data_IF_672791348451
#
_entry.id   IF_672791348451
#
_cell.length_a   1.000
_cell.length_b   1.000
_cell.length_c   1.000
_cell.angle_alpha   90.00
_cell.angle_beta   90.00
_cell.angle_gamma   90.00
#
_symmetry.space_group_name_H-M   'P 1'
#
loop_
_entity.id
_entity.type
_entity.pdbx_description
1 polymer ?
#
# COMPACT_ATOMS: atom_id res chain seq x y z
N UNK A 1 -31.36 35.21 -3.12
CA UNK A 1 -32.00 34.31 -2.14
C UNK A 1 -31.07 33.69 -1.44
N UNK A 2 -31.31 33.78 0.12
CA UNK A 2 -30.38 34.03 1.20
C UNK A 2 -30.42 32.36 1.25
N UNK A 3 -29.28 31.35 1.13
CA UNK A 3 -29.28 29.94 0.88
C UNK A 3 -29.39 29.76 2.77
N UNK A 4 -30.41 28.62 2.94
CA UNK A 4 -30.41 27.88 3.97
C UNK A 4 -28.92 27.53 4.74
N UNK A 5 -28.75 27.38 6.00
CA UNK A 5 -28.01 26.46 6.61
C UNK A 5 -28.42 24.99 6.14
N UNK A 6 -29.32 24.37 5.73
CA UNK A 6 -29.82 23.07 5.47
C UNK A 6 -29.17 22.51 3.71
N UNK A 7 -29.26 24.32 3.06
CA UNK A 7 -28.75 23.84 1.81
C UNK A 7 -26.88 23.56 1.54
N UNK A 8 -26.40 24.09 2.53
CA UNK A 8 -25.04 24.45 2.26
C UNK A 8 -24.48 22.77 2.73
N UNK A 9 -23.30 22.61 1.71
CA UNK A 9 -22.51 21.49 1.62
C UNK A 9 -21.25 21.25 3.05
N UNK A 10 -20.65 20.27 3.33
CA UNK A 10 -19.99 20.12 4.72
C UNK A 10 -19.08 21.26 4.43
N UNK A 11 -18.25 21.31 3.18
CA UNK A 11 -17.44 22.68 2.79
C UNK A 11 -17.77 24.04 2.95
N UNK A 12 -18.89 24.10 3.10
CA UNK A 12 -19.47 25.71 2.97
C UNK A 12 -20.05 26.01 4.71
N UNK A 13 -19.86 24.50 5.25
CA UNK A 13 -20.59 24.90 7.05
C UNK A 13 -19.15 24.92 7.33
N UNK A 14 -17.59 24.46 7.13
CA UNK A 14 -16.74 24.71 8.03
C UNK A 14 -16.07 26.50 7.35
N UNK A 15 -16.19 26.32 5.83
CA UNK A 15 -16.06 27.83 5.76
C UNK A 15 -16.65 28.72 6.58
N UNK A 16 -18.38 28.77 7.15
CA UNK A 16 -19.33 29.88 7.61
C UNK A 16 -18.47 30.00 9.19
N UNK A 17 -18.34 28.62 9.64
CA UNK A 17 -17.63 28.31 10.89
C UNK A 17 -16.40 29.31 10.97
N UNK A 18 -15.48 29.20 10.17
CA UNK A 18 -14.16 29.86 10.38
C UNK A 18 -13.91 30.81 10.08
N UNK A 19 -14.92 31.64 9.33
CA UNK A 19 -14.98 32.84 9.07
C UNK A 19 -16.23 33.82 10.28
N UNK A 20 -16.59 33.17 10.73
CA UNK A 20 -17.57 33.20 12.00
C UNK A 20 -16.86 33.04 13.79
N UNK A 21 -15.58 32.20 13.47
CA UNK A 21 -14.59 32.07 14.52
C UNK A 21 -13.66 33.17 14.64
N UNK A 22 -13.25 33.29 13.58
CA UNK A 22 -12.06 34.76 13.02
C UNK A 22 -12.91 36.20 13.80
N UNK A 23 -14.06 36.10 13.25
CA UNK A 23 -14.66 37.22 13.76
C UNK A 23 -14.99 37.53 15.35
N UNK A 24 -14.97 36.21 16.13
CA UNK A 24 -15.59 36.43 17.10
C UNK A 24 -16.99 36.03 17.17
N UNK A 25 -17.40 35.69 16.55
CA UNK A 25 -18.88 35.48 16.44
C UNK A 25 -19.40 34.37 16.93
N UNK A 26 -19.48 34.18 18.32
CA UNK A 26 -19.35 32.62 18.63
C UNK A 26 -20.84 32.10 18.76
N UNK A 27 -21.49 33.31 18.72
CA UNK A 27 -23.19 32.45 18.65
C UNK A 27 -23.62 31.69 16.94
N UNK A 28 -23.22 32.20 16.05
CA UNK A 28 -23.12 32.16 14.70
C UNK A 28 -22.31 30.89 14.43
N UNK A 29 -21.02 30.74 15.26
CA UNK A 29 -19.84 29.98 14.88
C UNK A 29 -20.56 28.23 15.64
N UNK A 30 -21.20 28.64 16.67
CA UNK A 30 -22.01 27.40 17.30
C UNK A 30 -22.78 26.49 16.66
N UNK A 31 -24.13 27.49 16.16
CA UNK A 31 -25.25 27.10 15.31
C UNK A 31 -24.28 26.43 14.15
N UNK A 32 -23.44 26.65 13.57
CA UNK A 32 -22.46 25.87 12.23
C UNK A 32 -22.40 24.53 12.87
N UNK A 33 -21.63 24.43 14.04
CA UNK A 33 -20.69 23.40 14.83
C UNK A 33 -22.16 21.76 14.90
N UNK A 34 -23.00 22.61 15.35
CA UNK A 34 -24.48 22.11 15.97
C UNK A 34 -24.99 21.67 14.41
N UNK A 35 -25.05 22.23 13.30
CA UNK A 35 -25.35 21.49 12.53
C UNK A 35 -24.23 20.76 11.70
N UNK A 36 -23.05 20.82 11.77
CA UNK A 36 -21.91 20.03 11.82
C UNK A 36 -22.08 18.58 12.30
N UNK A 37 -22.74 18.96 13.72
CA UNK A 37 -23.20 17.64 14.56
C UNK A 37 -24.03 17.10 13.69
N UNK A 38 -25.02 17.62 13.66
CA UNK A 38 -26.46 16.95 12.77
C UNK A 38 -26.24 16.17 11.94
N UNK A 39 -25.76 16.31 10.90
CA UNK A 39 -24.98 15.80 10.03
C UNK A 39 -23.87 14.67 10.18
N UNK A 40 -23.51 14.53 10.86
CA UNK A 40 -22.75 13.30 11.58
C UNK A 40 -21.00 13.56 11.83
N UNK A 41 -21.08 14.84 11.27
CA UNK A 41 -19.64 15.26 11.68
C UNK A 41 -18.91 14.46 13.00
N UNK A 42 -17.43 14.04 12.70
CA UNK A 42 -17.16 13.27 14.35
C UNK A 42 -15.64 13.56 13.93
N UNK A 43 -14.72 12.94 15.42
CA UNK A 43 -13.55 13.58 15.64
C UNK A 43 -13.19 14.16 15.65
N UNK A 44 -11.51 14.60 15.37
CA UNK A 44 -11.02 15.99 15.33
C UNK A 44 -11.69 17.19 14.60
N UNK A 45 -12.29 16.99 13.41
CA UNK A 45 -12.97 18.00 13.16
C UNK A 45 -13.97 18.84 13.74
N UNK A 46 -14.96 17.84 14.41
CA UNK A 46 -16.39 17.80 15.35
C UNK A 46 -15.43 18.95 16.72
N UNK A 47 -14.50 18.20 17.01
CA UNK A 47 -13.57 18.78 18.15
C UNK A 47 -12.88 20.17 17.88
N UNK A 48 -12.25 20.44 16.69
CA UNK A 48 -12.20 21.67 16.28
C UNK A 48 -12.96 22.51 16.26
N UNK A 49 -14.38 22.39 15.62
CA UNK A 49 -15.66 22.70 15.10
C UNK A 49 -15.93 23.51 16.94
N UNK A 50 -16.27 22.94 17.71
CA UNK A 50 -16.52 23.09 19.19
C UNK A 50 -15.50 24.31 19.73
N UNK A 51 -14.19 23.67 19.76
CA UNK A 51 -13.00 24.26 19.96
C UNK A 51 -13.33 25.64 19.33
N UNK A 52 -13.00 25.86 18.32
CA UNK A 52 -13.75 27.33 17.67
C UNK A 52 -14.88 27.98 17.94
N UNK A 53 -15.98 27.28 18.08
CA UNK A 53 -16.99 28.09 18.00
C UNK A 53 -17.08 28.53 19.49
N UNK A 54 -16.39 27.99 20.71
CA UNK A 54 -16.57 28.23 22.31
C UNK A 54 -15.59 29.38 22.26
N UNK A 55 -14.68 29.89 21.46
CA UNK A 55 -13.69 30.40 21.55
C UNK A 55 -12.13 29.68 22.46
N UNK A 56 -12.63 28.56 22.57
CA UNK A 56 -10.81 27.52 23.25
C UNK A 56 -9.65 27.81 21.92
N UNK A 57 -9.87 27.98 20.96
CA UNK A 57 -8.96 27.89 19.84
C UNK A 57 -9.44 29.40 18.97
N UNK A 58 -7.87 29.88 18.64
CA UNK A 58 -8.02 30.97 18.26
C UNK A 58 -7.68 30.62 16.42
N UNK A 59 -8.42 31.61 15.49
CA UNK A 59 -8.35 31.05 13.85
C UNK A 59 -8.78 32.67 13.85
N UNK A 60 -7.35 32.72 12.65
CA UNK A 60 -7.04 34.10 11.78
C UNK A 60 -7.40 34.02 10.57
N UNK A 61 -8.29 34.64 9.78
CA UNK A 61 -8.00 34.94 8.47
C UNK A 61 -7.41 35.23 7.63
N UNK A 62 -6.61 34.76 6.78
CA UNK A 62 -6.12 35.49 5.99
C UNK A 62 -6.26 35.74 4.70
N UNK A 63 -7.00 35.13 4.18
CA UNK A 63 -7.98 34.98 2.63
C UNK A 63 -8.72 34.65 2.77
N UNK A 64 -10.00 34.25 1.50
CA UNK A 64 -11.35 33.83 1.19
C UNK A 64 -11.17 32.07 1.34
N UNK A 65 -9.48 31.62 1.61
CA UNK A 65 -9.58 30.10 1.14
C UNK A 65 -8.64 29.88 2.67
N UNK A 66 -7.82 30.77 2.98
CA UNK A 66 -6.35 30.56 3.91
C UNK A 66 -7.21 31.08 5.41
N UNK A 67 -6.97 30.15 6.07
CA UNK A 67 -6.92 30.38 7.91
C UNK A 67 -5.46 30.10 8.38
N UNK A 68 -5.77 30.64 9.41
CA UNK A 68 -4.52 30.55 10.67
C UNK A 68 -4.82 29.99 11.96
N UNK A 69 -4.57 28.85 12.21
CA UNK A 69 -5.28 28.24 13.89
C UNK A 69 -3.91 28.58 14.42
N UNK A 70 -4.25 29.01 16.55
CA UNK A 70 -3.43 29.67 16.95
C UNK A 70 -3.28 31.09 17.19
N UNK A 71 -2.11 31.26 17.49
CA UNK A 71 -1.88 32.85 18.00
C UNK A 71 -0.39 33.40 17.26
N UNK A 72 0.37 32.41 16.25
CA UNK A 72 1.29 32.50 15.56
C UNK A 72 0.71 33.60 14.15
N UNK A 73 1.58 34.51 13.70
CA UNK A 73 0.86 34.90 12.81
C UNK A 73 2.14 34.55 11.09
N UNK A 74 1.88 34.74 10.55
CA UNK A 74 2.58 34.71 8.68
C UNK A 74 2.65 35.98 8.47
N UNK A 75 4.09 36.14 7.80
CA UNK A 75 4.48 37.14 7.33
C UNK A 75 3.88 37.21 5.87
N UNK A 76 3.72 38.27 4.99
CA UNK A 76 3.33 38.54 3.42
C UNK A 76 3.84 37.66 2.79
N UNK A 77 4.99 37.55 2.85
CA UNK A 77 5.50 36.71 1.71
C UNK A 77 5.59 35.40 1.42
N UNK A 78 5.19 34.55 3.25
CA UNK A 78 5.29 33.46 3.39
C UNK A 78 3.34 33.27 3.03
N UNK A 79 2.61 34.31 3.56
CA UNK A 79 1.16 34.05 2.74
C UNK A 79 1.09 34.12 0.90
N UNK A 80 1.86 34.82 0.26
CA UNK A 80 1.94 34.85 -0.74
C UNK A 80 2.28 33.23 -1.38
N UNK A 81 3.33 33.12 -0.58
CA UNK A 81 3.89 31.64 -1.24
C UNK A 81 2.55 30.41 -1.06
N UNK A 82 2.08 30.17 -0.38
CA UNK A 82 0.37 29.64 -0.08
C UNK A 82 0.32 29.26 -0.91
N UNK A 83 -0.42 31.04 -0.95
CA UNK A 83 -1.30 31.29 -2.31
C UNK A 83 -1.21 31.14 -3.49
N UNK A 84 -0.20 30.97 -3.93
CA UNK A 84 0.67 30.53 -5.45
C UNK A 84 1.08 29.25 -5.12
N UNK A 85 1.05 28.64 -4.08
CA UNK A 85 1.12 27.01 -4.01
C UNK A 85 -0.55 26.57 -4.46
N UNK A 86 -1.24 27.14 -3.54
CA UNK A 86 -3.24 27.14 -3.90
C UNK A 86 -2.91 26.89 -5.43
N UNK A 87 -3.31 28.33 -5.74
CA UNK A 87 -3.21 28.52 -7.46
C UNK A 87 -2.81 27.62 -8.23
N UNK A 88 -1.15 27.39 -7.94
CA UNK A 88 -0.84 26.05 -8.82
C UNK A 88 -1.44 24.68 -9.10
N UNK A 89 -2.12 24.50 -7.63
CA UNK A 89 -2.76 22.97 -7.75
C UNK A 89 -3.80 23.04 -7.90
N UNK A 90 -4.62 24.53 -8.12
CA UNK A 90 -5.96 24.24 -8.72
C UNK A 90 -5.66 24.40 -10.40
N UNK A 91 -4.99 25.06 -10.72
CA UNK A 91 -4.99 25.05 -11.99
C UNK A 91 -4.10 23.84 -12.82
N UNK A 92 -3.09 22.69 -12.10
CA UNK A 92 -3.05 21.68 -12.68
C UNK A 92 -4.58 20.63 -12.62
N UNK A 93 -4.90 20.74 -11.78
CA UNK A 93 -6.54 19.93 -11.41
C UNK A 93 -7.49 20.38 -11.80
N UNK A 94 -7.75 21.33 -12.25
CA UNK A 94 -8.74 22.09 -12.81
C UNK A 94 -10.17 21.68 -11.63
N UNK A 95 -9.66 21.90 -10.09
CA UNK A 95 -10.40 21.69 -9.08
C UNK A 95 -10.78 23.28 -8.00
N UNK A 96 -11.53 23.08 -7.75
CA UNK A 96 -11.39 24.40 -6.98
C UNK A 96 -10.87 24.38 -5.39
N UNK A 97 -10.42 25.95 -5.57
CA UNK A 97 -9.14 25.71 -4.54
C UNK A 97 -9.87 25.36 -3.37
N UNK A 98 -8.87 24.33 -2.05
CA UNK A 98 -9.35 24.04 -1.18
C UNK A 98 -9.49 25.09 0.11
N UNK A 99 -10.53 25.09 0.78
CA UNK A 99 -10.31 25.90 2.27
C UNK A 99 -9.08 25.04 3.11
N UNK A 100 -7.97 25.92 3.76
CA UNK A 100 -6.74 25.30 4.33
C UNK A 100 -6.86 26.35 5.35
N UNK A 101 -6.33 25.31 6.71
CA UNK A 101 -6.28 25.83 7.90
C UNK A 101 -4.43 25.42 8.12
N UNK A 102 -4.09 26.29 8.33
CA UNK A 102 -2.56 26.15 8.60
C UNK A 102 -2.23 26.21 10.05
N UNK A 103 -1.16 25.65 10.90
CA UNK A 103 -1.19 25.56 12.12
C UNK A 103 0.59 25.60 12.02
N UNK A 104 0.92 26.63 13.19
CA UNK A 104 2.20 26.70 13.10
C UNK A 104 2.85 25.53 14.12
N UNK A 105 3.33 24.70 13.73
CA UNK A 105 4.12 23.50 15.16
C UNK A 105 5.54 24.41 15.66
N UNK A 106 6.48 23.51 16.26
CA UNK A 106 7.75 23.95 16.69
C UNK A 106 8.42 23.08 15.80
N UNK A 107 9.97 23.70 15.67
CA UNK A 107 10.99 23.52 14.64
C UNK A 107 11.25 21.93 14.96
N UNK A 108 11.32 21.20 13.49
CA UNK A 108 11.21 19.75 13.68
C UNK A 108 10.43 18.69 13.62
N UNK A 109 8.88 19.61 13.57
CA UNK A 109 7.51 19.34 13.28
C UNK A 109 7.76 18.97 11.81
N UNK A 110 7.73 17.66 11.33
CA UNK A 110 7.39 17.42 9.95
C UNK A 110 5.97 17.88 9.50
N UNK A 111 6.62 18.77 8.36
CA UNK A 111 5.16 19.19 7.21
C UNK A 111 4.25 18.21 6.78
N UNK A 112 2.84 17.90 7.45
CA UNK A 112 2.20 17.00 7.37
C UNK A 112 0.37 18.10 6.90
N UNK A 113 -0.40 17.09 6.55
CA UNK A 113 -1.16 17.51 6.28
C UNK A 113 -2.38 16.63 6.69
N UNK A 114 -3.33 16.87 7.53
CA UNK A 114 -4.73 15.96 8.03
C UNK A 114 -5.58 16.26 7.18
N UNK A 115 -6.14 15.51 6.41
CA UNK A 115 -7.56 15.50 4.67
C UNK A 115 -8.36 15.20 5.89
N UNK A 116 -9.15 15.96 5.66
CA UNK A 116 -10.79 15.88 5.81
C UNK A 116 -11.51 15.67 5.13
N UNK A 117 -12.30 16.18 4.30
CA UNK A 117 -13.54 16.14 3.54
C UNK A 117 -12.41 16.89 2.07
N UNK A 118 -12.81 16.51 1.31
CA UNK A 118 -11.87 17.40 -0.14
C UNK A 118 -12.59 18.38 -0.33
N UNK A 119 -11.26 19.12 -0.66
CA UNK A 119 -11.03 20.70 -0.92
C UNK A 119 -11.30 21.33 0.78
N UNK A 120 -10.90 20.80 1.85
CA UNK A 120 -11.18 21.01 3.04
C UNK A 120 -9.75 20.44 3.62
N UNK A 121 -8.88 20.92 3.88
CA UNK A 121 -7.51 20.76 4.66
C UNK A 121 -6.85 21.53 6.13
N UNK A 122 -6.38 20.78 6.75
CA UNK A 122 -5.35 21.31 7.83
C UNK A 122 -3.82 20.47 7.80
N UNK A 123 -3.15 22.21 7.77
CA UNK A 123 -1.51 21.44 7.75
C UNK A 123 -1.08 22.20 8.65
N UNK A 124 -0.31 21.26 9.53
CA UNK A 124 1.03 21.22 10.31
C UNK A 124 2.16 21.67 9.52
N UNK A 125 2.57 22.65 9.80
CA UNK A 125 4.16 23.12 9.67
C UNK A 125 4.88 24.15 10.47
N UNK A 126 6.26 23.72 10.37
CA UNK A 126 7.16 24.34 11.34
C UNK A 126 7.18 25.84 9.95
N UNK A 127 7.89 26.87 10.98
CA UNK A 127 8.40 27.70 10.20
C UNK A 127 9.42 28.44 9.18
N UNK A 128 10.51 27.20 9.17
CA UNK A 128 10.78 26.49 7.85
C UNK A 128 10.13 26.22 6.83
N UNK A 129 9.39 25.45 6.83
CA UNK A 129 9.01 24.28 6.16
C UNK A 129 7.76 24.85 5.32
N UNK A 130 7.13 25.82 5.80
CA UNK A 130 6.37 26.84 4.77
C UNK A 130 6.94 27.29 3.94
N UNK A 131 8.31 27.93 3.98
CA UNK A 131 9.26 28.50 2.69
C UNK A 131 9.29 27.43 1.52
N UNK A 132 9.29 26.09 2.11
CA UNK A 132 9.48 25.26 0.68
C UNK A 132 7.96 25.27 -0.01
N UNK A 133 7.76 26.03 -1.18
CA UNK A 133 6.85 25.80 -1.96
C UNK A 133 6.11 24.42 -2.54
N UNK A 134 7.47 23.51 -2.89
CA UNK A 134 7.34 22.24 -3.57
C UNK A 134 6.35 21.50 -2.57
N UNK A 135 7.01 21.34 -1.13
CA UNK A 135 6.11 20.21 -0.62
C UNK A 135 5.37 21.30 -0.13
N UNK A 136 4.93 22.39 0.14
CA UNK A 136 3.65 22.94 -0.12
C UNK A 136 2.65 22.64 -1.04
N UNK A 137 3.16 22.66 -1.97
CA UNK A 137 2.32 21.73 -3.10
C UNK A 137 1.89 20.09 -3.47
N UNK A 138 2.93 19.81 -2.52
CA UNK A 138 2.60 18.12 -2.23
C UNK A 138 1.25 17.91 -1.03
N UNK A 139 1.70 18.80 -0.14
CA UNK A 139 -0.18 18.75 1.23
C UNK A 139 -0.93 19.27 0.71
N UNK A 140 -1.05 20.68 0.02
CA UNK A 140 -1.97 21.29 -0.62
C UNK A 140 -2.56 19.80 -2.27
N UNK A 141 -2.16 19.47 -2.75
CA UNK A 141 -2.78 18.20 -3.36
C UNK A 141 -3.38 17.06 -2.47
N UNK A 142 -2.99 17.14 -1.33
CA UNK A 142 -3.63 15.60 -0.39
C UNK A 142 -5.10 16.63 -0.13
N UNK A 143 -4.71 17.74 0.16
CA UNK A 143 -6.19 18.56 0.73
C UNK A 143 -7.24 18.69 0.02
N UNK A 144 -6.90 18.64 -2.02
CA UNK A 144 -8.14 18.73 -2.95
C UNK A 144 -8.40 17.61 -3.03
N UNK A 145 -7.43 16.07 -3.09
CA UNK A 145 -7.49 15.35 -3.52
C UNK A 145 -6.90 13.92 -2.82
N UNK A 146 -7.82 13.21 -1.90
CA UNK A 146 -7.81 11.93 -0.95
C UNK A 146 -8.33 10.95 -1.42
N UNK A 147 -7.71 9.41 -1.85
CA UNK A 147 -8.82 7.98 -2.04
C UNK A 147 -8.49 7.25 -1.00
N UNK A 148 -7.75 7.35 -0.11
CA UNK A 148 -7.09 6.91 0.55
C UNK A 148 -6.33 5.33 0.18
N UNK A 149 -6.26 5.70 -1.11
CA UNK A 149 -5.09 4.80 -1.75
C UNK A 149 -3.97 5.02 -1.76
N UNK A 150 -2.89 5.06 -1.10
CA UNK A 150 -1.67 5.16 -1.19
C UNK A 150 -0.68 5.51 -2.22
N UNK A 151 -1.07 4.90 -3.21
CA UNK A 151 -0.17 5.00 -4.18
C UNK A 151 -0.74 6.19 -4.92
N UNK A 152 -1.71 6.14 -4.75
CA UNK A 152 -2.45 7.70 -5.68
C UNK A 152 -2.48 8.47 -5.02
N UNK A 153 -2.86 8.85 -3.98
CA UNK A 153 -2.59 9.97 -2.77
C UNK A 153 -1.00 10.92 -2.95
N UNK A 154 -0.27 9.42 -2.33
CA UNK A 154 1.28 10.19 -2.43
C UNK A 154 1.75 9.61 -3.68
N UNK A 155 1.75 9.67 -4.88
CA UNK A 155 1.71 9.29 -6.01
C UNK A 155 1.72 10.47 -6.63
N UNK A 156 0.18 11.46 -6.53
CA UNK A 156 -0.16 12.44 -7.10
C UNK A 156 0.73 13.44 -6.80
N UNK A 157 0.67 13.35 -5.11
CA UNK A 157 0.98 14.93 -4.74
C UNK A 157 2.94 14.50 -5.09
N UNK A 158 3.59 13.61 -4.69
CA UNK A 158 5.24 13.50 -5.18
C UNK A 158 5.38 14.17 -6.64
N UNK A 159 4.29 13.97 -7.72
CA UNK A 159 4.71 14.12 -8.70
C UNK A 159 4.62 15.41 -9.21
N UNK A 160 4.00 16.25 -8.48
CA UNK A 160 3.17 17.38 -8.77
C UNK A 160 4.29 18.54 -7.81
N UNK A 161 5.05 17.68 -6.61
CA UNK A 161 6.13 18.72 -5.85
C UNK A 161 7.67 18.55 -7.13
N UNK A 162 7.57 17.79 -7.86
CA UNK A 162 8.98 17.27 -8.77
C UNK A 162 8.60 18.43 -9.65
N UNK A 163 7.21 18.14 -10.65
CA UNK A 163 6.68 19.51 -11.41
C UNK A 163 7.26 20.82 -10.88
N UNK A 164 6.67 21.30 -10.05
CA UNK A 164 6.98 22.57 -9.50
C UNK A 164 8.50 22.69 -9.60
N UNK A 165 9.15 22.03 -8.95
CA UNK A 165 10.74 21.82 -8.95
C UNK A 165 11.58 21.98 -10.22
N UNK A 166 10.69 21.87 -11.54
CA UNK A 166 10.58 21.59 -13.05
C UNK A 166 11.92 20.14 -12.85
N UNK A 167 11.81 19.29 -11.77
CA UNK A 167 12.64 18.09 -12.07
C UNK A 167 11.94 16.82 -12.35
N UNK A 168 12.94 15.76 -12.83
CA UNK A 168 12.49 14.47 -12.91
C UNK A 168 12.30 13.92 -11.96
N UNK A 169 10.93 13.12 -11.67
CA UNK A 169 10.78 12.27 -10.65
C UNK A 169 11.31 11.03 -10.13
N UNK A 170 12.23 10.22 -11.28
CA UNK A 170 13.44 9.39 -11.39
C UNK A 170 14.29 9.80 -12.07
N UNK A 171 15.59 9.60 -10.71
CA UNK A 171 16.69 9.50 -10.85
C UNK A 171 17.24 8.04 -10.54
N UNK A 172 18.26 7.97 -11.65
CA UNK A 172 18.98 6.82 -11.83
C UNK A 172 18.84 5.87 -10.62
N UNK A 173 18.07 4.82 -10.21
CA UNK A 173 17.76 3.84 -9.31
C UNK A 173 18.74 2.51 -9.59
N UNK A 174 19.86 2.60 -8.65
CA UNK A 174 20.34 0.95 -8.34
C UNK A 174 19.12 0.24 -8.01
N UNK A 175 19.27 -1.05 -8.84
CA UNK A 175 18.15 -1.86 -8.04
C UNK A 175 18.03 -1.56 -6.63
N UNK A 176 16.58 -1.92 -5.95
CA UNK A 176 16.69 -2.28 -4.66
C UNK A 176 15.38 -3.03 -4.61
N UNK A 177 15.18 -3.92 -3.45
CA UNK A 177 13.86 -4.71 -3.10
C UNK A 177 12.88 -4.01 -3.36
N UNK A 178 11.89 -3.67 -4.14
CA UNK A 178 10.21 -2.93 -4.61
C UNK A 178 9.28 -3.94 -4.23
N UNK A 179 8.09 -3.19 -4.34
CA UNK A 179 6.92 -3.70 -4.65
C UNK A 179 6.85 -3.70 -5.75
N UNK A 180 6.64 -4.61 -6.34
CA UNK A 180 6.22 -4.91 -7.97
C UNK A 180 5.05 -3.50 -7.73
N UNK A 181 4.54 -3.28 -9.46
CA UNK A 181 3.33 -1.77 -9.94
C UNK A 181 2.44 -2.71 -9.41
N UNK A 182 1.90 -3.84 -9.57
CA UNK A 182 0.69 -5.06 -9.16
C UNK A 182 0.45 -4.82 -7.74
N UNK A 183 1.58 -5.24 -7.10
CA UNK A 183 1.15 -4.99 -5.62
C UNK A 183 1.28 -3.29 -4.94
N UNK A 184 2.61 -2.56 -5.10
CA UNK A 184 2.37 -1.23 -5.12
C UNK A 184 0.77 -0.76 -4.75
N UNK A 185 0.17 -0.79 -6.26
CA UNK A 185 -0.68 -0.18 -6.08
C UNK A 185 -2.70 -0.59 -5.32
N UNK A 186 -2.21 -1.90 -4.42
CA UNK A 186 -3.08 -2.31 -3.68
C UNK A 186 -2.64 -2.44 -2.01
N UNK A 187 -1.28 -1.71 -1.88
CA UNK A 187 -0.67 -1.63 -0.35
C UNK A 187 -1.79 -0.18 -0.41
N UNK A 188 -2.08 -0.71 1.52
CA UNK A 188 -3.06 0.37 2.25
C UNK A 188 -1.55 0.92 3.28
N UNK A 189 -2.22 2.48 3.75
CA UNK A 189 -1.34 3.55 4.57
C UNK A 189 -0.81 2.38 5.81
N UNK A 190 -1.54 1.75 6.63
CA UNK A 190 -1.05 1.07 7.18
C UNK A 190 0.01 -0.41 7.24
N UNK A 191 0.13 -0.96 6.20
CA UNK A 191 1.27 -1.57 5.57
C UNK A 191 2.08 -1.20 4.61
N UNK A 192 2.23 0.33 4.59
CA UNK A 192 3.48 0.84 4.02
C UNK A 192 4.27 0.35 4.63
N UNK A 193 5.54 -0.02 4.26
CA UNK A 193 6.71 -0.53 4.87
C UNK A 193 7.70 0.47 5.11
N UNK A 194 7.46 1.57 4.67
CA UNK A 194 8.13 2.91 5.11
C UNK A 194 6.99 4.11 6.01
N UNK A 195 6.15 4.07 5.64
CA UNK A 195 4.90 4.44 6.56
C UNK A 195 5.45 5.07 8.38
N UNK A 196 5.78 3.60 9.05
CA UNK A 196 6.38 3.75 10.41
C UNK A 196 7.30 5.08 10.07
N UNK A 197 8.00 5.52 8.91
CA UNK A 197 9.24 7.08 9.25
C UNK A 197 8.41 7.99 9.20
N UNK A 198 7.43 8.01 8.21
CA UNK A 198 6.91 8.97 7.94
C UNK A 198 5.76 9.69 9.33
N UNK A 199 5.31 9.06 10.10
CA UNK A 199 4.97 9.12 11.20
C UNK A 199 5.69 9.82 12.15
N UNK A 200 5.42 10.69 12.97
CA UNK A 200 6.27 10.66 14.20
C UNK A 200 6.52 9.38 14.73
N UNK A 201 7.02 8.59 15.19
CA UNK A 201 7.28 7.87 16.03
C UNK A 201 6.87 8.22 17.51
N UNK A 202 6.25 7.94 18.15
CA UNK A 202 6.61 8.30 19.90
C UNK A 202 7.86 8.04 20.33
N UNK A 203 8.88 7.44 19.71
CA UNK A 203 9.87 7.11 20.08
C UNK A 203 11.09 8.12 19.79
N UNK A 204 11.32 9.03 20.67
CA UNK A 204 12.53 9.93 20.58
C UNK A 204 13.32 9.69 21.04
N UNK A 205 14.30 8.50 20.03
CA UNK A 205 15.56 7.95 21.09
C UNK A 205 16.07 7.26 19.35
N UNK A 206 16.08 8.31 17.76
CA UNK A 206 16.59 7.61 16.95
C UNK A 206 16.44 8.98 16.06
N UNK A 207 17.47 10.17 16.71
CA UNK A 207 17.77 11.09 15.59
C UNK A 207 18.31 10.88 14.44
N UNK A 208 17.58 10.35 13.57
CA UNK A 208 17.91 10.73 11.66
C UNK A 208 16.51 11.45 10.93
N UNK A 209 16.16 12.75 11.49
CA UNK A 209 15.03 13.59 10.98
C UNK A 209 15.12 14.32 10.01
N UNK A 210 16.91 14.38 9.00
CA UNK A 210 17.34 14.84 7.93
C UNK A 210 17.89 13.97 7.22
N UNK A 211 17.13 14.07 5.79
CA UNK A 211 17.71 13.67 4.66
C UNK A 211 17.71 12.03 4.65
N UNK A 212 17.38 11.08 5.03
CA UNK A 212 16.95 9.91 4.97
C UNK A 212 15.78 8.98 5.24
N UNK A 213 14.36 9.80 4.83
CA UNK A 213 13.30 9.29 4.46
C UNK A 213 13.38 8.38 3.17
N UNK A 214 12.90 7.23 3.29
CA UNK A 214 13.35 6.72 1.91
C UNK A 214 11.78 6.70 1.22
N UNK A 215 12.41 7.66 0.38
CA UNK A 215 10.98 8.23 -0.46
C UNK A 215 10.57 7.30 -1.49
N UNK A 216 11.87 6.02 -1.74
CA UNK A 216 11.43 5.67 -3.14
C UNK A 216 10.02 4.71 -3.87
N UNK A 217 9.40 4.59 -2.87
CA UNK A 217 8.08 4.20 -2.52
C UNK A 217 7.09 5.33 -3.34
N UNK A 218 7.32 6.18 -2.94
CA UNK A 218 6.48 7.63 -3.51
C UNK A 218 6.98 7.92 -4.64
N UNK A 219 8.32 8.22 -5.09
CA UNK A 219 8.42 8.06 -6.49
C UNK A 219 8.23 7.21 -7.47
N UNK A 220 8.45 5.57 -6.87
CA UNK A 220 7.75 4.22 -8.22
C UNK A 220 6.55 5.31 -8.20
N UNK A 221 5.59 5.61 -7.20
CA UNK A 221 3.90 5.94 -7.36
C UNK A 221 4.01 6.99 -8.37
N UNK A 222 4.63 8.23 -7.63
CA UNK A 222 4.70 9.26 -8.83
C UNK A 222 5.26 9.04 -10.47
N UNK A 223 5.76 8.11 -10.46
CA UNK A 223 6.29 7.26 -12.21
C UNK A 223 4.95 6.72 -12.40
N UNK A 224 4.32 5.77 -11.99
CA UNK A 224 3.09 5.08 -12.19
C UNK A 224 1.74 5.88 -12.75
N UNK A 225 1.66 7.43 -11.88
CA UNK A 225 0.52 8.21 -11.68
C UNK A 225 1.43 9.25 -13.01
N UNK A 226 2.66 9.24 -13.38
CA UNK A 226 3.25 10.17 -14.66
C UNK A 226 3.07 8.66 -16.42
N UNK A 227 2.86 7.49 -15.52
CA UNK A 227 2.38 7.17 -16.63
C UNK A 227 0.47 6.73 -17.09
N UNK A 228 0.43 6.98 -15.58
CA UNK A 228 -1.46 6.88 -16.12
C UNK A 228 -1.73 8.13 -16.78
N UNK A 229 -0.95 9.45 -16.60
CA UNK A 229 -1.40 10.47 -17.28
C UNK A 229 -1.08 10.63 -18.44
N UNK A 230 -0.19 10.19 -19.05
CA UNK A 230 0.40 9.93 -20.54
C UNK A 230 -0.43 8.82 -20.85
N UNK A 231 -1.20 7.85 -20.79
CA UNK A 231 -1.83 6.89 -21.14
C UNK A 231 -3.03 7.93 -21.23
N UNK A 232 -3.95 8.45 -20.59
CA UNK A 232 -5.00 8.83 -20.25
C UNK A 232 -5.27 9.99 -20.47
N UNK A 233 -5.11 11.06 -19.41
CA UNK A 233 -5.02 12.56 -18.56
C UNK A 233 -4.94 12.75 -17.14
N UNK A 234 -4.46 13.91 -17.05
CA UNK A 234 -4.83 14.07 -15.81
C UNK A 234 -5.94 14.29 -15.33
N UNK A 235 -6.96 14.76 -16.20
CA UNK A 235 -8.59 15.08 -15.85
C UNK A 235 -9.14 13.67 -16.00
N UNK A 236 -8.56 12.49 -16.34
CA UNK A 236 -9.29 10.94 -16.63
C UNK A 236 -8.90 10.59 -15.05
N UNK A 237 -7.72 10.86 -14.85
CA UNK A 237 -6.89 10.42 -13.15
C UNK A 237 -8.19 10.87 -12.14
N UNK A 238 -7.98 12.62 -12.05
CA UNK A 238 -8.92 13.69 -11.25
C UNK A 238 -10.06 12.90 -10.91
N UNK A 239 -11.37 12.88 -12.14
CA UNK A 239 -12.45 11.89 -12.38
C UNK A 239 -12.53 10.23 -11.40
N UNK A 240 -11.72 9.47 -11.88
CA UNK A 240 -11.60 7.99 -11.11
C UNK A 240 -11.02 8.31 -9.66
N UNK A 241 -10.24 8.94 -9.30
CA UNK A 241 -9.58 9.00 -7.94
C UNK A 241 -10.03 8.27 -7.03
N UNK A 242 -11.55 8.67 -6.57
CA UNK A 242 -12.15 7.99 -5.63
C UNK A 242 -12.98 7.13 -5.91
N UNK A 243 -13.04 6.64 -7.32
CA UNK A 243 -13.45 5.62 -7.38
C UNK A 243 -12.75 4.48 -7.49
N UNK A 244 -11.45 4.25 -7.20
CA UNK A 244 -10.51 3.39 -7.74
C UNK A 244 -10.03 2.29 -6.40
N UNK A 245 -10.16 3.14 -5.13
CA UNK A 245 -10.24 2.99 -4.06
C UNK A 245 -11.10 1.07 -3.87
N UNK A 246 -12.34 1.12 -3.83
CA UNK A 246 -13.04 0.52 -3.51
C UNK A 246 -13.13 -0.68 -4.71
N UNK A 247 -12.36 -0.47 -5.74
CA UNK A 247 -12.05 -1.45 -6.81
C UNK A 247 -10.97 -2.71 -6.48
N UNK A 248 -9.95 -1.33 -5.72
CA UNK A 248 -8.61 -2.51 -5.70
C UNK A 248 -8.74 -3.55 -4.23
N UNK A 249 -8.67 -4.84 -4.72
CA UNK A 249 -8.86 -5.88 -3.86
C UNK A 249 -7.32 -6.72 -3.76
N UNK A 250 -7.15 -7.65 -3.20
CA UNK A 250 -5.72 -8.13 -2.45
C UNK A 250 -5.72 -9.07 -3.95
N UNK A 251 -4.56 -8.72 -5.05
CA UNK A 251 -4.52 -9.26 -6.21
C UNK A 251 -5.18 -8.87 -7.58
N UNK A 252 -6.17 -8.18 -7.75
CA UNK A 252 -6.80 -7.79 -8.53
C UNK A 252 -6.64 -6.39 -8.91
N UNK A 253 -5.24 -5.43 -8.60
CA UNK A 253 -5.46 -3.89 -8.58
C UNK A 253 -4.77 -4.51 -10.07
N UNK A 254 -3.80 -4.94 -10.62
CA UNK A 254 -3.11 -5.22 -12.07
C UNK A 254 -4.51 -4.79 -13.36
N UNK A 255 -5.05 -5.98 -13.06
CA UNK A 255 -6.68 -6.41 -14.23
C UNK A 255 -7.53 -4.87 -13.87
N UNK A 256 -7.85 -3.92 -12.95
CA UNK A 256 -8.38 -2.92 -12.45
C UNK A 256 -7.77 -1.69 -13.40
N UNK A 257 -6.12 -1.73 -13.16
CA UNK A 257 -5.46 -0.63 -13.84
C UNK A 257 -5.53 -1.04 -15.50
N UNK A 258 -5.56 -2.34 -16.02
CA UNK A 258 -5.71 -2.38 -17.56
C UNK A 258 -6.83 -2.25 -18.13
N UNK A 259 -8.01 -2.49 -17.21
CA UNK A 259 -9.22 -1.79 -17.47
C UNK A 259 -9.74 -0.91 -17.83
N UNK A 260 -9.05 -0.11 -16.21
CA UNK A 260 -9.52 2.00 -16.57
C UNK A 260 -8.27 2.45 -17.39
N UNK A 261 -7.38 2.16 -16.73
CA UNK A 261 -6.11 2.58 -17.67
C UNK A 261 -5.55 2.46 -19.00
N UNK A 262 -5.59 1.47 -19.49
CA UNK A 262 -5.36 0.49 -20.50
C UNK A 262 -3.71 0.33 -20.44
N UNK A 263 -3.55 0.00 -18.34
CA UNK A 263 -1.90 -0.02 -18.26
C UNK A 263 -1.68 -1.24 -18.01
N UNK A 264 -0.89 -2.35 -18.44
CA UNK A 264 -0.09 -3.27 -17.89
C UNK A 264 0.56 -2.95 -17.15
N UNK A 265 0.49 -3.16 -15.59
CA UNK A 265 1.53 -2.79 -14.78
C UNK A 265 2.90 -3.77 -14.52
N UNK A 266 1.97 -5.35 -15.09
CA UNK A 266 3.31 -6.11 -15.53
C UNK A 266 4.21 -5.71 -16.52
N UNK A 267 4.26 -5.49 -17.73
CA UNK A 267 4.72 -4.75 -19.26
C UNK A 267 5.80 -3.51 -18.52
N UNK A 268 4.78 -2.90 -17.33
CA UNK A 268 5.75 -1.65 -17.38
C UNK A 268 6.79 -1.81 -15.86
N UNK A 269 6.63 -2.57 -14.90
CA UNK A 269 7.56 -3.15 -14.32
C UNK A 269 8.96 -4.10 -14.36
N UNK A 270 8.57 -4.92 -15.69
CA UNK A 270 9.88 -5.24 -16.80
C UNK A 270 10.77 -3.98 -17.53
N UNK A 271 9.75 -2.90 -18.23
CA UNK A 271 10.51 -2.17 -18.53
C UNK A 271 11.57 -1.12 -17.19
N UNK A 272 11.03 -0.88 -16.22
CA UNK A 272 11.78 -0.23 -15.55
C UNK A 272 13.14 -1.20 -14.63
N UNK A 273 12.68 -2.87 -14.59
CA UNK A 273 13.98 -3.56 -14.32
C UNK A 273 14.52 -3.49 -15.55
N UNK A 274 14.48 -3.60 -16.85
CA UNK A 274 15.15 -3.43 -17.75
C UNK A 274 16.03 -2.04 -18.49
N UNK A 275 15.32 -1.29 -17.47
CA UNK A 275 16.35 0.53 -17.65
C UNK A 275 16.92 0.43 -16.62
N UNK A 276 16.96 -0.03 -15.43
CA UNK A 276 18.24 -0.28 -14.26
C UNK A 276 19.46 -1.31 -14.80
N UNK A 277 20.72 -0.39 -14.97
CA UNK A 277 21.82 -0.94 -15.67
C UNK A 277 22.21 -1.74 -14.70
N UNK A 278 21.70 -2.78 -13.93
CA UNK A 278 22.10 -3.63 -13.07
C UNK A 278 22.29 -4.77 -13.61
N UNK A 279 23.76 -5.39 -14.00
CA UNK A 279 23.61 -6.63 -13.58
C UNK A 279 23.61 -7.62 -12.81
N UNK A 280 22.17 -7.72 -13.20
CA UNK A 280 22.08 -8.81 -11.86
C UNK A 280 22.11 -10.00 -12.60
N UNK A 281 22.86 -10.67 -11.96
CA UNK A 281 23.36 -12.50 -12.47
C UNK A 281 22.97 -13.01 -11.52
N UNK A 282 22.09 -14.33 -11.97
CA UNK A 282 21.92 -14.99 -11.44
C UNK A 282 22.86 -15.92 -10.12
N UNK A 283 22.81 -16.35 -9.05
CA UNK A 283 24.24 -16.56 -7.89
C UNK A 283 25.21 -17.86 -8.46
N UNK A 284 23.85 -18.66 -9.31
CA UNK A 284 24.31 -19.83 -10.10
C UNK A 284 24.10 -20.18 -11.22
N UNK A 285 24.25 -21.51 -11.94
CA UNK A 285 23.98 -21.57 -12.96
C UNK A 285 22.52 -22.76 -12.92
N UNK A 286 21.67 -22.56 -11.50
CA UNK A 286 20.70 -23.65 -11.93
C UNK A 286 19.28 -22.93 -12.25
N UNK A 287 18.39 -23.89 -12.33
CA UNK A 287 17.30 -23.74 -12.96
C UNK A 287 16.57 -22.87 -12.38
N UNK A 288 15.65 -20.82 -12.48
CA UNK A 288 15.08 -20.51 -11.19
C UNK A 288 13.94 -21.17 -10.77
N UNK A 289 13.00 -22.03 -11.31
CA UNK A 289 12.21 -23.10 -11.27
C UNK A 289 12.36 -24.09 -9.98
N UNK A 290 14.10 -24.87 -10.49
CA UNK A 290 14.41 -25.37 -9.17
C UNK A 290 14.11 -25.20 -7.95
N UNK A 291 15.41 -23.92 -8.36
CA UNK A 291 15.70 -23.25 -6.72
C UNK A 291 14.15 -22.54 -6.13
N UNK A 292 13.44 -21.96 -6.69
CA UNK A 292 12.12 -21.69 -6.18
C UNK A 292 11.54 -22.93 -5.50
N UNK A 293 11.80 -23.99 -6.35
CA UNK A 293 10.38 -25.10 -5.65
C UNK A 293 11.28 -25.45 -4.88
N UNK A 294 12.61 -25.66 -4.34
CA UNK A 294 13.28 -26.22 -3.27
C UNK A 294 13.24 -25.19 -1.96
N UNK A 295 13.34 -23.74 -2.73
CA UNK A 295 13.49 -22.85 -1.69
C UNK A 295 11.68 -22.72 -0.55
N UNK A 296 11.06 -23.45 -1.58
CA UNK A 296 9.30 -23.57 -0.94
C UNK A 296 9.32 -24.82 -0.15
N UNK A 297 9.85 -25.67 -0.68
CA UNK A 297 10.00 -26.97 -0.12
C UNK A 297 10.80 -26.81 1.36
N UNK A 298 11.47 -26.11 1.21
CA UNK A 298 12.67 -25.88 2.60
C UNK A 298 12.31 -24.68 3.75
N UNK A 299 11.19 -23.75 3.10
CA UNK A 299 10.72 -22.39 3.66
C UNK A 299 12.02 -21.86 3.72
N UNK A 300 12.85 -21.78 2.61
CA UNK A 300 14.41 -20.81 2.58
C UNK A 300 14.10 -19.77 2.36
N UNK A 301 13.94 -18.80 3.27
CA UNK A 301 14.18 -17.06 3.25
C UNK A 301 15.34 -16.82 2.27
N UNK A 302 16.48 -16.97 2.57
CA UNK A 302 17.55 -16.41 2.04
C UNK A 302 17.51 -16.78 0.63
N UNK A 303 17.53 -17.84 0.31
CA UNK A 303 17.58 -18.01 -0.98
C UNK A 303 16.53 -17.44 -1.69
N UNK A 304 14.81 -17.04 -0.84
CA UNK A 304 14.07 -16.64 -2.09
C UNK A 304 14.49 -15.30 -2.23
N UNK A 305 15.76 -14.39 -1.17
CA UNK A 305 15.47 -13.08 -1.25
C UNK A 305 16.31 -12.88 -2.23
N UNK A 306 17.59 -13.67 -2.37
CA UNK A 306 18.66 -13.63 -3.52
C UNK A 306 18.44 -13.89 -5.04
N UNK A 307 17.60 -14.72 -4.50
CA UNK A 307 17.20 -15.06 -6.07
C UNK A 307 15.74 -13.77 -6.70
N UNK A 308 14.90 -13.83 -6.00
CA UNK A 308 13.80 -12.78 -6.38
C UNK A 308 13.76 -11.30 -7.25
N UNK A 309 15.16 -10.85 -7.56
CA UNK A 309 15.57 -10.06 -8.72
C UNK A 309 15.51 -10.92 -9.41
N UNK A 310 16.42 -11.74 -10.10
CA UNK A 310 16.36 -12.41 -11.24
C UNK A 310 14.62 -13.46 -11.97
N UNK A 311 14.19 -13.94 -10.52
CA UNK A 311 12.60 -14.29 -11.13
C UNK A 311 11.87 -13.05 -11.89
N UNK A 312 11.81 -12.15 -10.60
CA UNK A 312 10.72 -10.99 -12.06
C UNK A 312 11.21 -10.78 -13.19
N UNK A 313 12.46 -10.88 -13.28
CA UNK A 313 13.06 -10.71 -14.31
C UNK A 313 12.30 -11.19 -15.52
N UNK A 314 12.68 -12.76 -14.98
CA UNK A 314 12.46 -14.22 -16.04
C UNK A 314 11.01 -14.29 -16.24
N UNK A 315 10.11 -13.67 -15.07
CA UNK A 315 8.83 -14.07 -15.40
C UNK A 315 8.13 -13.60 -16.10
N UNK A 316 8.76 -12.95 -17.50
CA UNK A 316 8.01 -12.55 -18.77
C UNK A 316 8.34 -13.56 -19.80
N UNK A 317 9.81 -14.19 -19.77
CA UNK A 317 10.45 -15.21 -20.49
C UNK A 317 9.51 -16.42 -20.84
N UNK A 318 9.20 -16.74 -19.59
CA UNK A 318 8.16 -18.04 -19.67
C UNK A 318 7.19 -18.37 -18.16
N UNK A 319 6.44 -19.18 -18.73
CA UNK A 319 5.46 -19.73 -17.11
C UNK A 319 6.24 -19.99 -15.95
N UNK A 320 7.21 -21.24 -16.98
CA UNK A 320 8.14 -21.78 -15.54
C UNK A 320 8.65 -20.46 -14.18
N UNK A 321 9.44 -19.48 -15.19
CA UNK A 321 10.05 -18.75 -14.67
C UNK A 321 8.84 -17.84 -13.87
N UNK A 322 7.28 -17.67 -14.17
CA UNK A 322 6.33 -16.85 -13.87
C UNK A 322 5.87 -17.86 -12.61
N UNK A 323 6.40 -19.24 -12.53
CA UNK A 323 5.77 -20.05 -11.56
C UNK A 323 6.49 -20.19 -10.29
N UNK A 324 8.27 -20.08 -11.03
CA UNK A 324 9.35 -19.61 -9.81
C UNK A 324 8.85 -18.56 -9.23
N UNK A 325 8.81 -17.35 -9.49
CA UNK A 325 8.39 -16.00 -9.30
C UNK A 325 7.25 -16.10 -8.17
N UNK A 326 6.33 -16.65 -8.43
CA UNK A 326 4.85 -17.09 -7.32
C UNK A 326 5.78 -17.88 -6.21
N UNK A 327 6.19 -19.03 -6.28
CA UNK A 327 7.20 -20.15 -5.52
C UNK A 327 7.79 -19.12 -4.57
N UNK A 328 8.52 -18.30 -4.87
CA UNK A 328 9.64 -17.17 -4.35
C UNK A 328 8.73 -16.19 -3.08
N UNK A 329 7.98 -15.53 -4.00
CA UNK A 329 6.94 -14.86 -3.32
C UNK A 329 5.50 -15.69 -2.20
N UNK A 330 5.95 -16.58 -2.22
CA UNK A 330 5.05 -17.39 -1.30
C UNK A 330 5.98 -17.88 0.16
N UNK A 331 7.08 -18.10 -0.32
CA UNK A 331 7.84 -18.20 1.16
C UNK A 331 8.50 -16.73 1.60
N UNK A 332 8.16 -15.48 0.84
CA UNK A 332 8.34 -14.16 1.88
C UNK A 332 7.59 -13.88 1.96
N UNK A 333 6.59 -14.05 1.54
CA UNK A 333 4.94 -13.71 1.67
C UNK A 333 4.52 -14.33 3.48
N UNK A 334 4.76 -15.77 3.68
CA UNK A 334 4.20 -16.61 4.65
C UNK A 334 5.10 -15.88 6.05
N UNK A 335 5.17 -15.00 6.61
CA UNK A 335 5.76 -14.47 7.65
C UNK A 335 4.65 -14.99 8.98
N UNK A 336 4.74 -15.63 10.01
CA UNK A 336 3.94 -15.87 11.03
C UNK A 336 3.75 -14.78 11.97
N UNK A 337 4.93 -14.10 12.11
CA UNK A 337 4.79 -13.79 13.60
C UNK A 337 5.07 -11.97 13.51
N UNK A 338 5.11 -11.61 12.02
CA UNK A 338 4.64 -10.48 11.64
C UNK A 338 3.99 -9.98 9.98
N UNK A 339 2.57 -10.58 9.93
CA UNK A 339 1.92 -10.97 8.76
C UNK A 339 2.08 -9.31 8.03
N UNK A 340 1.95 -8.17 8.54
CA UNK A 340 2.18 -6.71 7.50
C UNK A 340 3.23 -6.45 7.25
N UNK A 341 4.65 -6.95 7.45
CA UNK A 341 5.90 -7.01 6.92
C UNK A 341 6.02 -6.82 5.97
N UNK A 342 5.76 -8.32 5.47
CA UNK A 342 5.33 -8.78 4.03
C UNK A 342 4.53 -8.91 3.47
N UNK A 343 3.33 -8.19 3.79
CA UNK A 343 2.26 -7.95 2.54
C UNK A 343 2.19 -7.34 1.73
N UNK A 344 3.23 -6.98 1.15
CA UNK A 344 3.70 -6.30 -0.17
C UNK A 344 4.07 -7.97 -1.36
N UNK A 345 4.53 -9.03 -0.58
CA UNK A 345 5.36 -10.10 -1.39
C UNK A 345 4.26 -10.57 -1.36
N UNK A 346 3.33 -10.75 -0.53
CA UNK A 346 1.86 -11.47 -0.24
C UNK A 346 0.48 -11.21 -1.71
N UNK A 347 0.53 -9.94 -1.56
CA UNK A 347 -0.35 -9.22 -2.88
C UNK A 347 0.20 -9.52 -3.99
N UNK A 348 1.91 -9.45 -4.41
CA UNK A 348 2.67 -9.68 -5.37
C UNK A 348 2.30 -10.97 -5.83
N UNK A 349 2.46 -12.11 -4.77
CA UNK A 349 1.92 -13.67 -5.16
C UNK A 349 0.34 -13.76 -5.90
N UNK A 350 -0.24 -13.32 -5.05
CA UNK A 350 -1.37 -13.23 -5.60
C UNK A 350 -2.12 -12.41 -6.92
N UNK A 351 -1.13 -11.67 -7.54
CA UNK A 351 -1.39 -10.94 -8.59
C UNK A 351 -0.48 -11.94 -9.36
N UNK A 352 0.14 -12.36 -9.37
CA UNK A 352 1.04 -13.23 -10.20
C UNK A 352 0.47 -14.64 -10.42
N UNK A 353 -0.18 -15.12 -9.74
CA UNK A 353 -0.98 -16.50 -9.90
C UNK A 353 -2.56 -16.01 -10.64
N UNK A 354 -3.14 -14.77 -10.37
CA UNK A 354 -3.87 -14.51 -11.37
C UNK A 354 -3.38 -14.00 -13.02
N UNK A 355 -1.99 -13.52 -12.70
CA UNK A 355 -1.58 -13.30 -14.15
C UNK A 355 -1.22 -14.72 -14.81
N UNK A 356 -0.39 -15.62 -13.93
CA UNK A 356 -0.47 -17.34 -14.45
C UNK A 356 -2.03 -17.87 -15.44
N UNK A 357 -3.40 -17.67 -14.11
CA UNK A 357 -4.13 -18.13 -14.27
C UNK A 357 -4.49 -17.64 -15.47
N UNK A 358 -4.62 -16.26 -16.09
CA UNK A 358 -4.69 -15.76 -17.76
C UNK A 358 -3.98 -16.48 -18.60
N UNK A 359 -3.02 -17.19 -18.83
CA UNK A 359 -1.94 -18.12 -19.27
C UNK A 359 -2.02 -19.16 -19.50
N UNK A 360 -2.33 -19.98 -18.70
CA UNK A 360 -1.75 -21.47 -18.16
C UNK A 360 -3.24 -22.09 -17.86
N UNK A 361 -2.93 -23.47 -18.42
CA UNK A 361 -4.29 -24.06 -18.49
C UNK A 361 -4.31 -25.78 -17.59
N UNK A 362 -3.05 -25.68 -17.15
CA UNK A 362 -2.38 -26.76 -16.08
C UNK A 362 -3.24 -26.60 -14.89
N UNK A 363 -4.05 -27.45 -14.85
CA UNK A 363 -5.03 -27.54 -13.69
C UNK A 363 -4.34 -27.92 -12.38
N UNK A 364 -3.17 -28.76 -12.68
CA UNK A 364 -2.04 -29.40 -11.06
C UNK A 364 -1.78 -27.90 -10.62
N UNK A 365 -1.08 -27.34 -11.01
CA UNK A 365 -0.04 -26.18 -11.29
C UNK A 365 -1.04 -24.92 -10.40
N UNK A 366 -2.49 -25.13 -11.13
CA UNK A 366 -3.39 -23.76 -10.76
C UNK A 366 -4.37 -24.14 -9.22
N UNK A 367 -4.19 -25.80 -9.54
CA UNK A 367 -4.92 -26.29 -7.69
C UNK A 367 -3.93 -26.13 -6.65
N UNK A 368 -2.18 -26.15 -6.99
CA UNK A 368 -1.54 -26.25 -5.69
C UNK A 368 -1.04 -24.72 -5.59
N UNK A 369 -1.53 -23.79 -6.16
CA UNK A 369 -1.99 -21.94 -5.90
C UNK A 369 -2.64 -22.00 -5.20
N UNK A 370 -4.11 -22.09 -5.54
CA UNK A 370 -5.09 -21.85 -5.34
C UNK A 370 -4.94 -22.68 -3.67
N UNK A 371 -4.31 -23.57 -3.32
CA UNK A 371 -4.07 -24.01 -1.76
C UNK A 371 -3.47 -23.25 -1.11
N UNK A 372 -2.43 -22.44 -1.52
CA UNK A 372 -1.63 -21.36 -1.15
C UNK A 372 -2.11 -19.74 -1.04
N UNK A 373 -3.20 -19.57 -2.38
CA UNK A 373 -4.34 -18.73 -1.67
C UNK A 373 -5.18 -18.52 -0.29
N UNK A 374 -5.68 -19.81 0.22
CA UNK A 374 -6.20 -19.72 1.64
C UNK A 374 -5.34 -19.76 2.85
N UNK A 375 -3.71 -20.17 2.49
CA UNK A 375 -2.83 -19.59 3.47
C UNK A 375 -2.38 -18.69 3.74
N UNK A 376 -2.40 -17.28 2.48
CA UNK A 376 -2.30 -15.92 2.19
C UNK A 376 -3.50 -15.23 3.34
N UNK A 377 -5.19 -15.96 2.83
CA UNK A 377 -6.21 -15.17 3.53
C UNK A 377 -6.18 -15.40 5.02
N UNK A 378 -5.45 -16.74 5.58
CA UNK A 378 -5.16 -17.09 6.95
C UNK A 378 -5.01 -15.72 7.56
N UNK A 379 -3.28 -15.04 7.11
CA UNK A 379 -2.57 -14.13 7.61
C UNK A 379 -3.29 -12.54 6.98
N UNK A 380 -4.14 -12.66 7.22
CA UNK A 380 -5.15 -11.53 6.72
C UNK A 380 -6.60 -11.33 7.75
N UNK A 381 -6.85 -12.33 8.35
CA UNK A 381 -7.79 -12.89 8.83
C UNK A 381 -7.83 -11.77 10.09
N UNK A 382 -9.00 -11.22 10.63
CA UNK A 382 -9.10 -10.16 11.74
C UNK A 382 -9.35 -10.90 12.99
N UNK A 383 -9.94 -12.00 13.16
CA UNK A 383 -10.17 -12.73 13.96
C UNK A 383 -10.03 -13.60 14.46
N UNK A 384 -10.40 -14.71 15.26
CA UNK A 384 -9.97 -15.94 15.46
C UNK A 384 -10.97 -17.08 15.20
N UNK A 385 -12.37 -16.58 14.60
CA UNK A 385 -13.23 -17.30 13.93
C UNK A 385 -13.29 -17.17 12.76
N UNK A 386 -12.68 -16.35 12.09
CA UNK A 386 -12.61 -16.03 10.53
C UNK A 386 -11.05 -17.13 10.13
N UNK A 387 -9.99 -16.79 11.19
CA UNK A 387 -9.31 -17.69 11.27
C UNK A 387 -9.46 -19.26 10.99
N UNK A 388 -10.45 -19.47 11.83
CA UNK A 388 -10.76 -20.99 12.06
C UNK A 388 -11.24 -21.33 10.83
N UNK A 389 -12.52 -20.73 9.85
CA UNK A 389 -13.17 -21.43 8.74
C UNK A 389 -12.35 -20.89 7.87
N UNK A 390 -11.29 -20.20 7.67
CA UNK A 390 -10.10 -20.04 6.26
C UNK A 390 -9.45 -21.19 6.43
N UNK A 391 -8.69 -21.78 7.82
CA UNK A 391 -7.77 -22.58 8.02
C UNK A 391 -8.68 -24.23 8.04
N UNK A 392 -9.82 -24.22 8.38
CA UNK A 392 -10.34 -25.45 7.65
C UNK A 392 -10.61 -25.39 6.06
N UNK A 393 -10.65 -24.50 5.47
CA UNK A 393 -10.70 -24.25 4.10
C UNK A 393 -9.65 -24.75 3.45
N UNK A 394 -8.34 -23.77 3.79
CA UNK A 394 -7.31 -24.46 3.47
C UNK A 394 -6.33 -26.01 3.39
N UNK A 395 -6.99 -26.58 5.51
CA UNK A 395 -6.95 -27.89 5.31
C UNK A 395 -7.63 -29.21 3.68
N UNK A 396 -8.87 -28.41 3.84
CA UNK A 396 -9.73 -29.54 2.88
C UNK A 396 -9.12 -29.13 1.21
N UNK A 397 -8.62 -27.78 0.82
CA UNK A 397 -7.68 -28.16 -0.47
C UNK A 397 -6.71 -28.48 -0.48
N UNK A 398 -5.68 -28.35 0.64
CA UNK A 398 -4.69 -29.36 0.63
C UNK A 398 -4.89 -30.55 0.55
N UNK A 399 -5.71 -31.44 1.37
CA UNK A 399 -6.19 -32.65 1.38
C UNK A 399 -6.60 -33.38 0.35
N UNK A 400 -7.00 -32.49 -0.57
CA UNK A 400 -8.15 -32.72 -1.79
C UNK A 400 -7.36 -32.79 -3.01
N UNK A 401 -5.84 -31.76 -2.84
CA UNK A 401 -5.15 -31.74 -3.50
C UNK A 401 -4.01 -33.07 -3.79
N UNK A 402 -3.47 -33.42 -2.04
CA UNK A 402 -2.80 -34.61 -2.17
C UNK A 402 -3.63 -35.64 -2.38
N UNK A 403 -4.86 -35.72 -2.34
CA UNK A 403 -5.41 -37.16 -2.76
C UNK A 403 -5.98 -37.25 -4.56
N UNK A 404 -5.75 -35.73 -5.30
CA UNK A 404 -5.51 -36.17 -6.73
C UNK A 404 -4.21 -36.10 -7.41
N UNK A 405 -3.08 -36.10 -6.53
CA UNK A 405 -2.01 -36.11 -6.74
C UNK A 405 -0.64 -36.33 -5.96
N UNK A 406 -0.62 -38.03 -5.22
CA UNK A 406 -0.59 -38.56 -4.46
C UNK A 406 1.05 -38.82 -4.64
N UNK A 407 1.82 -38.77 -5.79
CA UNK A 407 3.28 -39.46 -5.88
C UNK A 407 4.02 -37.80 -6.27
N UNK A 408 3.03 -36.73 -5.95
CA UNK A 408 4.09 -35.38 -6.56
C UNK A 408 4.84 -35.01 -4.86
N UNK A 409 6.19 -35.24 -4.90
CA UNK A 409 6.86 -34.57 -4.10
C UNK A 409 6.55 -33.56 -3.63
N UNK A 410 6.37 -32.34 -4.60
CA UNK A 410 5.88 -30.82 -3.78
C UNK A 410 4.80 -30.68 -3.02
N UNK A 411 4.08 -31.38 -3.71
CA UNK A 411 2.83 -31.30 -3.57
C UNK A 411 2.33 -32.08 -1.60
N UNK A 412 3.17 -33.39 -1.71
CA UNK A 412 3.20 -33.95 -0.56
C UNK A 412 4.05 -33.34 1.09
N UNK A 413 5.10 -32.68 0.21
CA UNK A 413 6.15 -31.44 0.94
C UNK A 413 5.04 -30.26 1.89
N UNK A 414 3.95 -29.50 0.55
CA UNK A 414 3.32 -28.77 0.98
C UNK A 414 1.92 -29.16 1.94
N UNK A 415 1.42 -30.40 1.15
CA UNK A 415 -0.12 -30.84 2.37
C UNK A 415 0.28 -31.20 3.57
N UNK A 416 2.14 -32.12 3.80
CA UNK A 416 2.39 -32.18 5.27
C UNK A 416 2.86 -31.20 6.12
N UNK A 417 3.43 -29.93 5.46
CA UNK A 417 3.49 -28.54 6.17
C UNK A 417 2.13 -28.04 6.61
N UNK A 418 1.24 -28.51 5.68
CA UNK A 418 -0.22 -27.72 6.00
C UNK A 418 -0.90 -28.99 6.80
N UNK A 419 -0.85 -30.33 7.20
CA UNK A 419 -1.11 -31.33 8.35
C UNK A 419 -0.51 -31.26 9.05
N UNK A 420 0.71 -30.51 9.29
CA UNK A 420 0.95 -30.23 11.21
C UNK A 420 -0.28 -29.06 11.36
N UNK A 421 -0.72 -28.27 11.12
CA UNK A 421 -1.53 -27.35 11.45
C UNK A 421 -3.11 -27.69 11.59
N UNK A 422 -3.51 -28.86 10.81
CA UNK A 422 -4.85 -29.07 10.70
C UNK A 422 -5.20 -30.07 11.74
N UNK A 423 -6.63 -29.89 12.42
CA UNK A 423 -7.39 -30.05 13.64
C UNK A 423 -7.41 -31.65 12.77
N UNK A 424 -7.50 -32.39 11.50
CA UNK A 424 -8.29 -33.69 11.70
C UNK A 424 -6.72 -34.01 10.39
N UNK A 425 -6.77 -35.34 10.78
CA UNK A 425 -5.96 -36.01 9.34
C UNK A 425 -6.12 -35.83 7.97
N UNK A 426 -5.14 -35.57 7.32
CA UNK A 426 -5.11 -35.47 5.92
C UNK A 426 -5.83 -36.96 5.13
N UNK A 427 -4.66 -37.81 5.55
CA UNK A 427 -4.27 -39.33 5.43
C UNK A 427 -4.21 -40.13 6.57
N UNK A 428 -3.82 -41.35 6.43
CA UNK A 428 -3.36 -42.45 7.66
C UNK A 428 -1.88 -41.79 8.14
N UNK A 429 -1.45 -42.02 8.94
CA UNK A 429 -0.09 -42.11 9.37
C UNK A 429 0.80 -42.95 8.70
N UNK A 430 0.22 -44.45 8.06
CA UNK A 430 1.31 -44.94 7.56
C UNK A 430 1.28 -44.75 6.02
N UNK A 431 0.23 -43.91 5.46
CA UNK A 431 0.27 -43.39 3.94
C UNK A 431 1.27 -42.17 4.29
N UNK A 432 1.05 -41.34 4.90
CA UNK A 432 2.52 -40.25 5.30
C UNK A 432 4.14 -41.06 5.56
N UNK A 433 4.29 -41.73 6.05
CA UNK A 433 5.07 -42.42 6.24
C UNK A 433 5.95 -43.16 5.06
N UNK A 434 5.39 -43.72 4.49
CA UNK A 434 5.63 -43.79 3.05
C UNK A 434 5.47 -43.06 1.77
N UNK A 435 4.54 -42.34 1.62
CA UNK A 435 4.90 -41.14 0.93
C UNK A 435 6.53 -39.62 0.98
N UNK A 436 6.00 -39.68 2.23
CA UNK A 436 8.04 -39.12 2.89
C UNK A 436 8.90 -39.75 2.72
N UNK A 437 9.00 -41.32 2.58
CA UNK A 437 9.99 -41.92 2.26
C UNK A 437 10.40 -41.98 1.07
N UNK A 438 9.34 -41.81 0.05
CA UNK A 438 9.64 -41.94 -1.33
C UNK A 438 9.80 -40.35 -1.66
N UNK A 439 9.34 -39.72 -1.31
CA UNK A 439 10.15 -37.75 -1.28
C UNK A 439 11.09 -37.67 -1.15
N UNK A 440 11.26 -38.45 0.11
CA UNK A 440 13.02 -38.16 0.02
C UNK A 440 13.92 -38.79 -0.87
N UNK A 441 13.32 -39.74 -1.52
CA UNK A 441 14.26 -40.10 -2.85
C UNK A 441 14.89 -39.35 -3.67
N UNK A 442 14.13 -38.04 -3.92
CA UNK A 442 14.71 -37.21 -4.83
C UNK A 442 15.16 -35.95 -3.85
N UNK A 443 16.52 -35.83 -4.53
CA UNK A 443 18.07 -35.19 -3.73
C UNK A 443 17.17 -33.98 -3.17
N UNK A 444 16.43 -33.07 -4.06
CA UNK A 444 15.68 -31.62 -4.25
C UNK A 444 15.18 -31.30 -2.85
N UNK A 445 14.11 -32.31 -2.12
CA UNK A 445 13.18 -32.12 -1.63
C UNK A 445 14.07 -33.31 -0.33
N UNK A 446 15.09 -33.94 -0.18
CA UNK A 446 15.72 -34.79 1.02
C UNK A 446 16.08 -33.55 2.27
N UNK A 447 16.29 -32.94 1.91
CA UNK A 447 15.95 -31.83 3.48
C UNK A 447 14.83 -31.10 3.97
N UNK A 448 13.79 -31.05 3.12
CA UNK A 448 12.66 -30.38 3.31
C UNK A 448 12.12 -31.63 4.49
N UNK A 449 11.78 -33.02 3.90
CA UNK A 449 11.63 -34.03 4.39
C UNK A 449 12.44 -34.03 5.73
N UNK A 450 13.49 -34.25 5.75
CA UNK A 450 13.84 -34.20 6.98
C UNK A 450 13.94 -32.82 8.32
N UNK A 451 13.61 -31.95 7.67
CA UNK A 451 12.95 -30.81 8.66
C UNK A 451 11.71 -31.42 8.79
N UNK A 452 10.89 -31.68 7.96
CA UNK A 452 9.38 -32.44 8.58
C UNK A 452 9.31 -33.39 9.52
N UNK A 453 10.26 -34.22 9.25
CA UNK A 453 10.08 -35.50 10.31
C UNK A 453 10.92 -34.54 11.66
N UNK A 454 11.94 -33.33 11.88
CA UNK A 454 12.65 -32.78 13.65
C UNK A 454 11.46 -31.98 13.72
N UNK A 455 10.57 -31.56 13.03
CA UNK A 455 9.65 -30.75 13.39
C UNK A 455 8.41 -31.36 14.03
N UNK A 456 7.88 -32.37 13.98
CA UNK A 456 6.82 -33.31 14.14
C UNK A 456 6.72 -34.51 14.69
N UNK A 457 7.00 -35.34 15.51
CA UNK A 457 6.65 -36.84 15.67
C UNK A 457 5.43 -37.58 15.12
N UNK A 458 4.58 -36.87 14.46
CA UNK A 458 3.44 -37.12 13.14
C UNK A 458 3.69 -37.99 12.04
N UNK A 459 5.13 -37.50 11.94
CA UNK A 459 6.04 -38.41 10.51
C UNK A 459 6.99 -39.25 10.63
N UNK A 460 7.43 -39.31 12.25
CA UNK A 460 7.98 -39.99 12.82
C UNK A 460 7.94 -41.31 13.37
N UNK A 461 6.96 -41.50 14.14
CA UNK A 461 6.62 -42.96 14.98
C UNK A 461 6.01 -44.00 13.92
#
# INVERSE_FOLDING_TARGET
>A
MMETLIEKTPRQLFKSLFVFAAQESWIKAREIAEELTNRGAQGLWLNLAFDLADGFKKITRLSDKLFLLGNNVLIPEEITLIEEALTWVQDKLQLPIPLLIIDICPDGTPLHTVTGINGLGFIASSKSDIKNKDLMIHEITHCNLMSRSLFLDEGLATLFQYQALNDKVLKEVKYWDRPSLSALVEIEWRNDPYFSRVLPANNYNSIDHSSNSDLRVHFLAAFLIEKMIQKTSLNTLVQTFKKIKPKLREGRGAKVFQDIFSIDLWALDLEIIKSMEVAIKPPSNEATLEVATKALAENDEETANLWLPIARIKAYESNDDLIALIKILIVLGNRREKPSERAHYRTEALAAMNWLESKETNDRILDFFDAYKYLFKIRNAGHAIEIGALSAQASKVFKALLLKNPEDPEIIIASAKAQIRAKYDFISFSDWKEMLKKTKSYPQFKKAVDILKAEHSRFVE
#
